data_IF_473256580949
#
_entry.id   IF_473256580949
#
_cell.length_a   1.000
_cell.length_b   1.000
_cell.length_c   1.000
_cell.angle_alpha   90.00
_cell.angle_beta   90.00
_cell.angle_gamma   90.00
#
_symmetry.space_group_name_H-M   'P 1'
#
loop_
_entity.id
_entity.type
_entity.pdbx_description
1 polymer ?
#
# COMPACT_ATOMS: atom_id res chain seq x y z
N UNK A 1 16.55 -2.22 21.89
CA UNK A 1 16.32 -2.14 21.80
C UNK A 1 16.28 -2.37 20.72
N UNK A 2 15.50 -2.93 21.16
CA UNK A 2 15.17 -3.17 20.90
C UNK A 2 13.94 -3.26 19.88
N UNK A 3 14.27 -3.14 19.34
CA UNK A 3 13.52 -3.56 18.62
C UNK A 3 13.32 -4.62 18.70
N UNK A 4 12.93 -4.09 18.49
CA UNK A 4 12.78 -5.12 18.18
C UNK A 4 12.11 -5.49 17.71
N UNK A 5 11.77 -5.68 17.43
CA UNK A 5 10.79 -6.70 16.99
C UNK A 5 10.79 -6.33 15.39
N UNK A 6 10.31 -7.56 15.15
CA UNK A 6 10.44 -7.19 13.68
C UNK A 6 9.24 -6.41 13.32
N UNK A 7 9.94 -4.98 13.52
CA UNK A 7 8.54 -4.45 12.23
C UNK A 7 9.26 -4.84 10.64
N UNK A 8 9.00 -5.34 10.12
CA UNK A 8 9.45 -5.55 9.06
C UNK A 8 9.18 -4.34 8.54
N UNK A 9 10.43 -3.90 8.04
CA UNK A 9 10.53 -2.82 7.14
C UNK A 9 9.31 -3.49 6.11
N UNK A 10 9.47 -4.06 5.58
CA UNK A 10 8.51 -4.62 4.27
C UNK A 10 6.94 -3.68 4.74
N UNK A 11 6.50 -3.87 5.92
CA UNK A 11 5.06 -3.54 6.23
C UNK A 11 5.65 -2.25 6.03
N UNK A 12 6.27 -1.56 6.51
CA UNK A 12 6.36 -0.06 6.64
C UNK A 12 6.51 0.36 5.32
N UNK A 13 7.23 -0.21 4.08
CA UNK A 13 7.33 -0.21 2.80
C UNK A 13 6.16 -0.08 2.11
N UNK A 14 5.23 -1.13 2.59
CA UNK A 14 3.91 -1.42 1.61
C UNK A 14 2.95 -0.19 2.36
N UNK A 15 2.73 0.47 3.39
CA UNK A 15 1.98 1.02 4.24
C UNK A 15 2.45 2.69 3.64
N UNK A 16 3.74 3.00 3.19
CA UNK A 16 4.13 3.91 2.17
C UNK A 16 3.62 4.00 1.30
N UNK A 17 3.52 2.41 0.25
CA UNK A 17 3.32 2.40 -0.94
C UNK A 17 1.95 2.75 -1.27
N UNK A 18 0.90 2.58 -0.13
CA UNK A 18 -0.57 2.36 -0.28
C UNK A 18 -0.80 4.03 -0.30
N UNK A 19 0.23 4.76 0.56
CA UNK A 19 -0.10 6.07 0.62
C UNK A 19 -0.01 6.62 -0.59
N UNK A 20 1.15 6.59 -1.24
CA UNK A 20 1.45 6.74 -2.53
C UNK A 20 0.60 6.69 -3.49
N UNK A 21 -0.38 5.24 -3.61
CA UNK A 21 -0.98 4.98 -4.52
C UNK A 21 -2.32 5.98 -4.35
N UNK A 22 -2.95 5.59 -3.13
CA UNK A 22 -4.08 6.66 -2.32
C UNK A 22 -3.93 8.00 -3.11
N UNK A 23 -2.82 8.42 -3.01
CA UNK A 23 -3.38 10.06 -3.59
C UNK A 23 -2.96 10.31 -5.58
N UNK A 24 -2.28 8.97 -5.91
CA UNK A 24 -2.25 8.63 -7.06
C UNK A 24 -3.89 8.65 -7.46
N UNK A 25 -4.34 7.73 -6.70
CA UNK A 25 -6.07 7.29 -7.01
C UNK A 25 -6.79 8.78 -6.86
N UNK A 26 -6.69 9.60 -5.74
CA UNK A 26 -7.45 11.00 -5.40
C UNK A 26 -7.12 11.53 -6.91
N UNK A 27 -6.00 11.76 -7.42
CA UNK A 27 -5.65 12.72 -8.52
C UNK A 27 -5.66 12.49 -9.30
N UNK A 28 -6.32 11.16 -10.18
CA UNK A 28 -6.14 10.60 -12.03
C UNK A 28 -7.84 9.84 -11.49
N UNK A 29 -7.98 9.37 -10.55
CA UNK A 29 -9.84 8.32 -10.12
C UNK A 29 -9.29 7.51 -11.50
N UNK A 30 -8.22 6.78 -11.78
CA UNK A 30 -8.29 5.69 -12.53
C UNK A 30 -7.49 4.36 -12.18
N UNK A 31 -8.59 3.51 -11.98
CA UNK A 31 -8.24 2.34 -11.39
C UNK A 31 -7.56 1.38 -11.98
N UNK A 32 -7.34 1.72 -13.68
CA UNK A 32 -6.84 0.52 -14.24
C UNK A 32 -5.28 1.17 -13.90
N UNK A 33 -5.11 2.51 -13.74
CA UNK A 33 -3.38 2.87 -13.36
C UNK A 33 -3.07 1.99 -11.89
N UNK A 34 -3.96 2.14 -11.07
CA UNK A 34 -3.40 1.54 -9.38
C UNK A 34 -3.65 0.06 -9.52
N UNK A 35 -4.28 -0.61 -10.56
CA UNK A 35 -4.33 -1.96 -10.34
C UNK A 35 -2.65 -2.13 -11.56
N UNK A 36 -2.38 -1.64 -12.31
CA UNK A 36 -0.87 -1.80 -12.74
C UNK A 36 0.19 -1.61 -11.51
N UNK A 37 -0.76 -0.92 -10.85
CA UNK A 37 1.10 -0.74 -9.72
C UNK A 37 0.96 -1.30 -9.05
N UNK A 38 0.05 -1.89 -8.81
CA UNK A 38 -0.25 -2.56 -7.31
C UNK A 38 0.31 -4.64 -7.79
N UNK A 39 0.33 -4.51 -9.42
CA UNK A 39 0.48 -5.46 -10.01
C UNK A 39 2.30 -5.77 -10.12
N UNK A 40 2.34 -4.40 -10.12
CA UNK A 40 4.17 -4.65 -10.24
C UNK A 40 4.55 -4.73 -9.25
N UNK A 41 4.05 -4.61 -7.84
CA UNK A 41 4.03 -4.22 -6.86
C UNK A 41 4.07 -5.35 -6.10
N UNK A 42 3.31 -6.65 -6.44
CA UNK A 42 3.44 -7.58 -6.26
C UNK A 42 4.72 -8.54 -6.57
N UNK A 43 4.77 -8.07 -7.38
CA UNK A 43 6.35 -8.61 -8.34
C UNK A 43 7.48 -8.41 -7.26
N UNK A 44 7.45 -6.92 -7.21
CA UNK A 44 8.72 -6.69 -6.17
C UNK A 44 8.26 -6.64 -4.88
N UNK A 45 7.54 -6.88 -4.08
CA UNK A 45 7.49 -7.18 -2.80
C UNK A 45 6.88 -8.59 -2.54
N UNK A 46 6.77 -9.51 -3.50
CA UNK A 46 6.32 -10.62 -3.15
C UNK A 46 4.76 -11.14 -3.14
N UNK A 47 4.25 -12.26 -2.96
CA UNK A 47 3.12 -12.75 -3.08
C UNK A 47 2.06 -12.11 -2.40
N UNK A 48 0.83 -11.71 -2.42
CA UNK A 48 -0.19 -11.36 -1.62
C UNK A 48 0.33 -9.92 -1.19
N UNK A 49 1.23 -9.24 -2.28
CA UNK A 49 1.52 -7.82 -1.46
C UNK A 49 0.44 -7.08 -1.71
N UNK A 50 0.03 -7.25 -3.57
CA UNK A 50 -1.09 -6.02 -3.86
C UNK A 50 -2.39 -5.87 -2.59
N UNK A 51 -2.68 -7.13 -2.27
CA UNK A 51 -3.87 -7.66 -1.52
C UNK A 51 -3.61 -6.96 0.16
N UNK A 52 -2.30 -7.19 0.30
CA UNK A 52 -1.86 -6.09 1.74
C UNK A 52 -1.88 -4.71 1.61
N UNK A 53 -1.87 -4.05 0.57
CA UNK A 53 -1.25 -2.67 0.01
C UNK A 53 -2.70 -2.41 -0.22
N UNK A 54 -3.82 -3.09 -1.14
CA UNK A 54 -5.13 -2.66 -0.87
C UNK A 54 -5.43 -2.42 0.46
N UNK A 55 -5.39 -3.45 1.12
CA UNK A 55 -5.98 -3.40 2.71
C UNK A 55 -5.18 -2.36 3.44
N UNK A 56 -3.73 -2.02 3.35
CA UNK A 56 -3.48 -0.58 3.88
C UNK A 56 -4.42 0.62 3.05
N UNK A 57 -4.19 0.78 2.12
CA UNK A 57 -5.24 1.94 1.24
C UNK A 57 -6.78 2.18 1.64
N UNK A 58 -7.07 1.13 2.09
CA UNK A 58 -8.45 1.07 2.41
C UNK A 58 -8.62 1.57 4.17
N UNK A 59 -7.75 1.19 4.66
CA UNK A 59 -7.27 1.82 6.52
C UNK A 59 -7.00 3.01 6.28
N UNK A 60 -6.14 3.58 5.39
CA UNK A 60 -6.01 4.79 5.09
C UNK A 60 -7.19 5.56 5.14
N UNK A 61 -7.42 5.31 3.97
CA UNK A 61 -8.88 6.27 3.43
C UNK A 61 -10.40 6.07 4.32
N UNK A 62 -10.06 5.26 5.56
CA UNK A 62 -11.70 4.98 6.00
C UNK A 62 -10.84 6.04 7.31
N UNK A 63 -9.30 6.41 7.52
CA UNK A 63 -8.90 7.10 8.75
C UNK A 63 -9.03 8.70 7.98
N UNK A 64 -8.90 8.26 6.77
CA UNK A 64 -9.24 10.32 6.17
C UNK A 64 -10.56 10.48 6.22
N UNK A 65 -11.20 9.80 6.49
CA UNK A 65 -12.98 9.81 6.20
C UNK A 65 -13.74 10.87 7.53
N UNK A 66 -12.90 10.38 8.66
CA UNK A 66 -13.30 10.10 9.94
C UNK A 66 -12.89 11.75 10.50
#
# INVERSE_FOLDING_TARGET
MKKTGPLPERQTLEIARARELLDTWNATKNKQLIERHLKSDEKLYGDGASDRIRGHMRAIHDERLK
#
